data_IF_121431134350
#
_entry.id   IF_121431134350
#
_cell.length_a   1.000
_cell.length_b   1.000
_cell.length_c   1.000
_cell.angle_alpha   90.00
_cell.angle_beta   90.00
_cell.angle_gamma   90.00
#
_symmetry.space_group_name_H-M   'P 1'
#
loop_
_entity.id
_entity.type
_entity.pdbx_description
1 polymer ?
#
# COMPACT_ATOMS: atom_id res chain seq x y z
N UNK A 1 -5.51 -1.74 2.63
CA UNK A 1 -4.67 -0.79 2.06
C UNK A 1 -4.64 0.68 2.96
N UNK A 2 -5.89 1.60 2.28
CA UNK A 2 -5.80 2.89 3.06
C UNK A 2 -5.92 3.09 4.93
N UNK A 3 -6.38 2.18 5.09
CA UNK A 3 -6.29 1.81 6.93
C UNK A 3 -4.80 1.76 7.48
N UNK A 4 -3.59 0.62 6.73
CA UNK A 4 -2.11 0.41 7.15
C UNK A 4 -1.78 1.86 6.83
N UNK A 5 -1.86 2.39 5.43
CA UNK A 5 -1.54 3.83 5.24
C UNK A 5 -1.22 4.95 6.29
N UNK A 6 -2.85 5.09 6.60
CA UNK A 6 -3.23 6.10 8.06
C UNK A 6 -2.06 5.51 8.96
N UNK A 7 -2.23 4.27 9.29
CA UNK A 7 -1.52 3.80 10.52
C UNK A 7 0.23 3.83 10.87
N UNK A 8 0.44 3.71 9.48
CA UNK A 8 2.08 4.23 8.61
C UNK A 8 2.18 5.72 9.28
N UNK A 9 1.44 6.28 8.11
CA UNK A 9 1.68 8.07 8.21
C UNK A 9 1.29 8.41 9.97
N UNK A 10 0.57 8.20 10.43
CA UNK A 10 0.58 8.05 12.52
C UNK A 10 1.62 7.42 13.20
N UNK A 11 2.41 6.48 12.80
CA UNK A 11 3.22 5.86 13.58
C UNK A 11 4.94 6.73 13.30
N UNK A 12 4.68 6.82 11.71
CA UNK A 12 6.00 7.45 10.92
C UNK A 12 5.89 8.82 11.17
N UNK A 13 5.04 9.97 12.53
CA UNK A 13 5.67 10.93 12.29
C UNK A 13 6.37 11.64 12.17
N UNK A 14 6.72 11.49 13.09
CA UNK A 14 7.74 11.68 14.00
C UNK A 14 9.51 11.59 13.21
N UNK A 15 9.61 10.99 11.97
CA UNK A 15 10.55 10.91 11.33
C UNK A 15 10.14 11.85 9.95
N UNK A 16 9.06 11.78 9.46
CA UNK A 16 8.45 12.80 8.40
C UNK A 16 8.65 14.17 9.29
N UNK A 17 8.66 14.66 10.39
CA UNK A 17 8.86 16.11 11.17
C UNK A 17 10.44 15.93 10.91
N UNK A 18 10.82 15.30 11.16
CA UNK A 18 12.59 15.34 11.23
C UNK A 18 13.54 15.38 9.74
N UNK A 19 13.16 14.59 8.90
CA UNK A 19 13.18 14.94 7.37
C UNK A 19 12.49 16.28 7.07
N UNK A 20 11.17 17.10 7.33
CA UNK A 20 11.11 18.50 6.89
C UNK A 20 11.87 19.51 7.66
N UNK A 21 12.39 18.99 8.92
CA UNK A 21 13.27 19.93 9.55
C UNK A 21 15.13 19.55 8.52
N UNK A 22 15.57 18.47 8.46
CA UNK A 22 16.77 18.76 7.38
C UNK A 22 16.55 19.67 6.32
N UNK A 23 15.17 19.54 5.59
CA UNK A 23 15.05 20.35 4.24
C UNK A 23 14.74 21.59 4.92
N UNK A 24 15.16 22.21 6.24
CA UNK A 24 14.17 23.67 6.37
C UNK A 24 13.20 23.88 6.73
N UNK A 25 12.52 22.93 7.01
CA UNK A 25 10.55 23.26 7.23
C UNK A 25 10.94 23.20 9.01
N UNK A 26 10.94 23.43 9.76
CA UNK A 26 10.38 23.66 10.57
C UNK A 26 8.96 23.28 11.00
N UNK A 27 8.69 23.21 12.39
CA UNK A 27 7.22 22.63 12.97
C UNK A 27 5.89 23.29 12.59
N UNK A 28 6.07 24.87 12.35
CA UNK A 28 5.59 25.95 11.44
C UNK A 28 4.98 25.67 10.00
N UNK A 29 5.90 25.82 9.29
CA UNK A 29 6.50 25.40 8.14
C UNK A 29 5.13 23.97 7.79
N UNK A 30 5.63 23.47 8.55
CA UNK A 30 4.92 21.67 8.67
C UNK A 30 3.75 21.53 8.52
N UNK A 31 3.37 22.40 9.21
CA UNK A 31 2.06 22.42 9.86
C UNK A 31 0.82 23.51 8.45
N UNK A 32 2.28 24.73 8.33
CA UNK A 32 1.43 24.94 6.91
C UNK A 32 1.36 24.68 5.93
N UNK A 33 1.96 23.87 5.46
CA UNK A 33 2.16 22.59 4.04
C UNK A 33 0.55 22.16 4.65
N UNK A 34 0.61 21.32 5.86
CA UNK A 34 -0.71 20.97 5.80
C UNK A 34 -1.97 21.74 5.89
N UNK A 35 -1.69 22.81 5.93
CA UNK A 35 -2.94 23.56 6.72
C UNK A 35 -3.51 24.08 4.73
N UNK A 36 -2.61 24.41 4.34
CA UNK A 36 -2.90 25.04 2.83
C UNK A 36 -3.06 23.46 1.68
N UNK A 37 -2.53 22.54 2.07
CA UNK A 37 -2.97 21.16 1.25
C UNK A 37 -4.63 20.66 1.67
N UNK A 38 -4.86 20.45 3.09
CA UNK A 38 -6.15 20.38 3.89
C UNK A 38 -7.18 21.72 3.04
N UNK A 39 -6.81 23.20 2.79
CA UNK A 39 -7.36 23.93 2.64
C UNK A 39 -7.84 23.87 0.48
N UNK A 40 -6.67 23.06 0.46
CA UNK A 40 -7.06 23.29 -1.06
C UNK A 40 -7.47 22.10 -1.67
N UNK A 41 -7.88 20.95 -0.54
CA UNK A 41 -8.47 19.89 -1.29
C UNK A 41 -9.83 20.17 -1.13
N UNK A 42 -9.86 21.29 0.28
CA UNK A 42 -11.42 21.37 0.46
C UNK A 42 -12.09 22.57 -0.90
N UNK A 43 -10.94 23.94 -1.23
CA UNK A 43 -11.81 24.37 -2.29
C UNK A 43 -11.50 23.52 -3.57
N UNK A 44 -10.70 22.30 -3.64
CA UNK A 44 -10.87 21.56 -4.93
C UNK A 44 -11.88 20.96 -5.26
N UNK A 45 -12.27 20.12 -3.81
CA UNK A 45 -13.54 19.53 -3.67
C UNK A 45 -14.81 20.27 -4.08
N UNK A 46 -14.94 21.54 -3.51
CA UNK A 46 -15.94 22.74 -3.54
C UNK A 46 -15.95 23.23 -5.12
N UNK A 47 -15.05 23.68 -5.80
CA UNK A 47 -15.02 23.80 -6.97
C UNK A 47 -15.48 22.84 -7.83
N UNK A 48 -14.66 21.60 -7.74
CA UNK A 48 -15.18 20.10 -8.44
C UNK A 48 -16.70 19.87 -8.48
N UNK A 49 -17.77 20.32 -7.05
CA UNK A 49 -18.77 20.02 -6.91
C UNK A 49 -19.77 20.90 -7.66
N UNK A 50 -19.38 21.94 -7.74
CA UNK A 50 -19.96 23.77 -8.63
C UNK A 50 -19.80 23.58 -9.38
N UNK A 51 -18.78 22.79 -10.38
CA UNK A 51 -17.94 22.64 -11.69
C UNK A 51 -19.25 21.79 -12.45
N UNK A 52 -19.64 22.06 -14.01
CA UNK A 52 -20.75 21.45 -14.70
C UNK A 52 -19.25 21.02 -15.89
N UNK A 53 -18.23 21.39 -15.65
CA UNK A 53 -17.12 20.69 -16.91
C UNK A 53 -17.45 19.61 -16.92
N UNK A 54 -17.16 18.91 -18.14
CA UNK A 54 -16.96 17.46 -18.32
C UNK A 54 -16.02 16.59 -17.85
N UNK A 55 -14.97 17.20 -17.50
CA UNK A 55 -13.80 16.73 -16.33
C UNK A 55 -14.49 16.66 -14.99
N UNK A 56 -14.89 17.82 -14.58
CA UNK A 56 -15.28 17.88 -13.31
C UNK A 56 -16.89 16.64 -12.93
N UNK A 57 -17.36 16.56 -13.92
CA UNK A 57 -18.43 15.42 -13.94
C UNK A 57 -17.93 13.97 -14.03
N UNK A 58 -16.86 13.62 -14.70
CA UNK A 58 -16.19 12.01 -14.33
C UNK A 58 -15.45 12.17 -13.67
N UNK A 59 -14.82 13.39 -12.73
CA UNK A 59 -14.50 13.42 -11.51
C UNK A 59 -15.47 13.07 -10.67
N UNK A 60 -16.46 13.30 -10.27
CA UNK A 60 -17.68 13.21 -9.52
C UNK A 60 -18.05 11.71 -9.56
N UNK A 61 -18.48 11.57 -10.93
CA UNK A 61 -19.13 9.91 -10.77
C UNK A 61 -17.65 8.79 -10.53
N UNK A 62 -16.61 9.04 -10.75
CA UNK A 62 -15.61 8.33 -10.29
C UNK A 62 -15.18 8.66 -8.93
N UNK A 63 -15.24 9.35 -8.14
CA UNK A 63 -15.03 9.66 -6.29
C UNK A 63 -16.80 8.67 -5.92
N UNK A 64 -17.75 9.19 -6.79
CA UNK A 64 -19.16 8.59 -6.44
C UNK A 64 -19.21 7.34 -6.22
N UNK A 65 -18.42 6.53 -7.60
CA UNK A 65 -18.64 4.85 -7.88
C UNK A 65 -17.22 4.70 -6.41
N UNK A 66 -16.44 5.39 -6.53
CA UNK A 66 -15.30 4.86 -5.54
C UNK A 66 -15.79 4.82 -4.21
N UNK A 67 -16.59 5.83 -3.47
CA UNK A 67 -17.52 5.81 -2.54
C UNK A 67 -18.72 4.70 -2.29
N UNK A 68 -19.08 4.42 -2.96
CA UNK A 68 -20.53 3.28 -3.45
C UNK A 68 -19.96 1.90 -3.30
N UNK A 69 -18.64 1.80 -3.73
CA UNK A 69 -17.85 0.55 -3.92
C UNK A 69 -17.27 0.49 -2.36
N UNK A 70 -16.86 1.23 -1.73
CA UNK A 70 -16.87 1.39 -0.22
C UNK A 70 -18.21 1.09 0.98
N UNK A 71 -18.47 1.48 0.45
CA UNK A 71 -20.12 1.43 1.33
C UNK A 71 -20.43 0.12 1.03
N UNK A 72 -20.31 -0.80 -0.16
CA UNK A 72 -21.17 -1.55 -0.95
C UNK A 72 -20.72 -2.72 0.35
N UNK A 73 -19.43 -2.67 1.12
CA UNK A 73 -19.38 -3.41 2.62
C UNK A 73 -19.97 -3.86 3.29
N UNK A 74 -20.87 -2.19 3.65
CA UNK A 74 -21.27 -2.21 4.58
C UNK A 74 -23.31 -3.36 4.34
N UNK A 75 -23.67 -3.00 3.03
CA UNK A 75 -24.57 -3.48 1.98
C UNK A 75 -25.14 -4.85 2.02
N UNK A 76 -23.71 -5.87 2.28
CA UNK A 76 -23.48 -7.44 2.04
C UNK A 76 -24.12 -8.04 3.49
N UNK A 77 -24.78 -8.90 2.64
CA UNK A 77 -25.60 -10.44 3.74
C UNK A 77 -24.75 -10.44 4.21
N UNK A 78 -23.17 -10.75 4.04
CA UNK A 78 -22.43 -11.50 4.85
C UNK A 78 -20.82 -10.70 5.18
N UNK A 79 -21.63 -9.44 5.21
CA UNK A 79 -20.20 -8.42 5.70
C UNK A 79 -19.52 -8.94 6.85
N UNK A 80 -19.88 -9.15 7.96
CA UNK A 80 -18.70 -10.42 8.89
C UNK A 80 -17.64 -11.08 7.85
N UNK A 81 -17.90 -12.28 7.66
CA UNK A 81 -17.16 -13.49 6.96
C UNK A 81 -16.26 -12.56 6.12
N UNK A 82 -16.36 -11.49 5.23
CA UNK A 82 -16.15 -10.83 4.41
C UNK A 82 -14.96 -9.50 4.59
N UNK A 83 -14.98 -9.08 6.19
CA UNK A 83 -14.11 -8.13 6.77
C UNK A 83 -12.99 -9.01 7.31
N UNK A 84 -13.52 -9.94 7.94
CA UNK A 84 -12.08 -11.04 8.61
C UNK A 84 -11.58 -11.71 7.47
N UNK A 85 -12.38 -11.94 6.35
CA UNK A 85 -11.04 -12.37 5.27
C UNK A 85 -9.86 -11.46 4.86
N UNK A 86 -10.41 -9.95 4.71
CA UNK A 86 -9.99 -8.99 3.99
C UNK A 86 -8.99 -8.34 4.93
N UNK A 87 -9.54 -8.50 6.53
CA UNK A 87 -8.11 -8.18 7.14
C UNK A 87 -6.87 -9.62 7.69
N UNK A 88 -7.66 -10.70 7.21
CA UNK A 88 -6.64 -11.60 6.71
C UNK A 88 -5.89 -11.77 6.54
N UNK A 89 -5.95 -11.25 4.95
CA UNK A 89 -5.27 -11.17 3.60
C UNK A 89 -4.41 -10.04 4.10
N UNK A 90 -4.41 -8.76 4.45
CA UNK A 90 -3.55 -7.94 4.78
C UNK A 90 -3.01 -8.31 5.63
N UNK A 91 -3.09 -8.82 6.81
CA UNK A 91 -2.19 -8.95 7.85
C UNK A 91 -1.26 -10.25 7.47
N UNK A 92 -1.82 -10.94 6.54
CA UNK A 92 -0.67 -12.20 6.32
C UNK A 92 0.45 -11.63 5.00
N UNK A 93 -0.34 -10.58 4.56
CA UNK A 93 0.76 -9.67 3.76
C UNK A 93 1.86 -8.73 4.63
N UNK A 94 1.50 -7.86 5.24
CA UNK A 94 2.19 -7.37 6.25
C UNK A 94 3.01 -8.56 6.83
N UNK A 95 2.99 -9.58 7.28
CA UNK A 95 3.16 -11.03 8.25
C UNK A 95 4.48 -11.60 7.18
N UNK A 96 3.82 -11.13 5.63
CA UNK A 96 5.06 -11.95 4.88
C UNK A 96 6.77 -10.71 5.06
N UNK A 97 6.43 -9.64 5.55
CA UNK A 97 7.38 -8.42 5.22
C UNK A 97 8.05 -9.12 7.17
N UNK A 98 7.21 -9.21 7.71
CA UNK A 98 7.73 -9.86 9.37
C UNK A 98 9.08 -10.96 9.48
N UNK A 99 8.29 -11.96 8.00
CA UNK A 99 9.07 -13.54 8.10
C UNK A 99 10.64 -12.97 6.74
N UNK A 100 10.46 -12.24 6.32
CA UNK A 100 11.37 -11.95 5.35
C UNK A 100 12.36 -10.91 5.64
N UNK A 101 11.97 -10.27 6.96
CA UNK A 101 12.95 -9.50 7.27
C UNK A 101 14.52 -10.31 8.17
N UNK A 102 13.92 -11.11 8.50
CA UNK A 102 14.99 -12.50 8.91
C UNK A 102 16.28 -13.45 8.05
N UNK A 103 15.84 -12.75 6.31
CA UNK A 103 16.60 -13.27 5.49
C UNK A 103 17.61 -12.46 5.15
N UNK A 104 17.85 -10.60 5.34
CA UNK A 104 18.55 -9.71 4.92
C UNK A 104 19.45 -9.50 6.57
N UNK A 105 20.54 -9.65 6.52
CA UNK A 105 20.86 -9.36 7.93
C UNK A 105 20.59 -8.10 8.11
N UNK A 106 21.08 -7.07 7.33
CA UNK A 106 20.63 -5.56 7.99
C UNK A 106 19.26 -5.53 7.98
N UNK A 107 18.23 -5.90 7.90
CA UNK A 107 16.84 -6.12 8.19
C UNK A 107 16.36 -6.43 9.50
N UNK A 108 17.04 -7.31 9.89
CA UNK A 108 16.64 -7.86 11.29
C UNK A 108 16.25 -7.08 12.16
N UNK A 109 16.59 -6.16 12.58
CA UNK A 109 16.66 -4.96 13.46
C UNK A 109 15.40 -4.18 13.04
N UNK A 110 14.77 -4.11 11.62
CA UNK A 110 13.80 -3.01 11.69
C UNK A 110 12.46 -3.73 12.55
N UNK A 111 12.12 -2.54 12.95
CA UNK A 111 10.64 -2.77 13.90
C UNK A 111 9.49 -2.77 12.86
N UNK A 112 8.16 -3.38 13.08
CA UNK A 112 7.19 -3.40 12.43
C UNK A 112 7.25 -2.25 11.74
N UNK A 113 6.86 -0.82 12.34
CA UNK A 113 6.75 0.47 12.17
C UNK A 113 7.68 0.88 10.37
N UNK A 114 8.79 0.57 10.44
CA UNK A 114 9.47 0.83 9.36
C UNK A 114 9.27 -0.24 8.02
N UNK A 115 8.56 -1.74 8.88
CA UNK A 115 8.15 -2.68 7.46
C UNK A 115 7.00 -1.92 7.24
N UNK A 116 6.26 -1.05 7.68
CA UNK A 116 4.97 -0.87 7.24
C UNK A 116 5.54 0.27 6.23
N UNK A 117 6.08 1.26 6.04
CA UNK A 117 6.52 1.71 5.59
C UNK A 117 6.86 1.31 3.85
N UNK A 118 8.30 0.21 3.66
CA UNK A 118 8.56 -0.36 2.90
C UNK A 118 7.19 -1.13 2.39
N UNK A 119 6.43 -1.31 2.97
CA UNK A 119 4.94 -2.28 2.64
C UNK A 119 3.87 -0.86 1.59
N UNK A 120 3.69 -0.22 2.24
CA UNK A 120 2.96 1.17 1.89
C UNK A 120 3.85 1.45 0.46
N UNK A 121 4.92 1.45 0.27
CA UNK A 121 5.74 1.73 -0.83
C UNK A 121 5.77 0.67 -1.99
N UNK A 122 5.70 -0.56 -1.78
CA UNK A 122 5.73 -1.67 -2.28
C UNK A 122 3.95 -1.84 -2.96
N UNK A 123 3.52 -1.47 -2.26
CA UNK A 123 1.76 -1.46 -2.32
C UNK A 123 1.69 -0.58 -3.33
N UNK A 124 1.88 0.66 -3.05
CA UNK A 124 1.89 1.59 -4.75
C UNK A 124 2.38 1.46 -5.51
N UNK A 125 4.04 0.69 -5.74
CA UNK A 125 4.68 0.26 -7.22
C UNK A 125 4.04 -0.93 -7.40
N UNK A 126 3.27 -1.98 -6.84
CA UNK A 126 2.48 -3.04 -7.20
C UNK A 126 1.22 -2.30 -7.81
N UNK A 127 0.35 -1.17 -7.35
CA UNK A 127 -0.87 -0.47 -8.10
C UNK A 127 -0.57 0.32 -9.12
N UNK A 128 0.80 0.33 -9.31
CA UNK A 128 0.74 1.43 -11.00
C UNK A 128 1.68 0.99 -11.84
N UNK A 129 1.90 -0.46 -11.36
CA UNK A 129 2.78 -1.36 -12.33
C UNK A 129 1.90 -3.13 -12.71
N UNK A 130 2.23 -3.20 -14.11
CA UNK A 130 1.24 -5.03 -14.03
C UNK A 130 2.27 -5.40 -13.13
N UNK A 131 1.90 -6.10 -12.21
CA UNK A 131 2.20 -7.31 -11.47
C UNK A 131 3.55 -6.31 -10.26
N UNK A 132 4.10 -5.00 -10.34
CA UNK A 132 4.97 -4.73 -9.62
C UNK A 132 6.80 -4.84 -9.92
N UNK A 133 6.71 -5.83 -11.01
CA UNK A 133 8.59 -6.12 -11.62
C UNK A 133 8.77 -5.05 -12.14
N UNK A 134 9.98 -5.26 -11.22
CA UNK A 134 11.45 -4.34 -11.04
C UNK A 134 10.66 -3.07 -9.83
N UNK A 135 9.34 -2.20 -10.20
CA UNK A 135 9.40 -1.24 -9.69
C UNK A 135 9.37 -1.82 -8.02
N UNK A 136 9.02 -3.07 -7.60
CA UNK A 136 8.47 -2.85 -6.57
C UNK A 136 10.04 -3.18 -5.94
N UNK A 137 10.90 -3.99 -6.33
CA UNK A 137 12.16 -4.23 -5.45
C UNK A 137 12.69 -2.51 -5.22
N UNK A 138 12.71 -1.74 -6.03
CA UNK A 138 13.34 -0.28 -6.13
C UNK A 138 12.49 0.52 -4.94
N UNK A 139 11.43 0.34 -5.08
CA UNK A 139 10.06 1.07 -4.41
C UNK A 139 10.31 0.53 -2.14
N UNK A 140 10.89 -0.41 -2.30
CA UNK A 140 10.76 -1.12 -0.82
C UNK A 140 11.95 -0.57 -0.58
N UNK A 141 13.36 -0.52 -1.50
CA UNK A 141 14.72 -0.37 -1.29
C UNK A 141 14.66 1.02 -0.89
N UNK A 142 14.02 1.52 -1.31
CA UNK A 142 13.93 3.28 -0.78
C UNK A 142 13.44 3.72 -0.12
N UNK A 143 12.09 3.22 0.32
CA UNK A 143 11.67 3.19 1.66
C UNK A 143 12.56 3.14 2.74
N UNK A 144 13.30 1.82 2.92
CA UNK A 144 13.99 1.06 3.58
C UNK A 144 15.34 2.05 3.76
N UNK A 145 16.19 2.55 2.64
CA UNK A 145 16.97 3.63 2.64
C UNK A 145 17.12 4.59 3.93
N UNK A 146 15.57 4.99 4.14
CA UNK A 146 15.35 5.90 5.12
C UNK A 146 15.75 5.54 6.32
N UNK A 147 15.75 4.37 6.68
CA UNK A 147 16.25 3.69 8.01
C UNK A 147 17.56 3.29 8.26
N UNK A 148 18.24 3.57 6.47
CA UNK A 148 19.89 3.41 6.64
C UNK A 148 20.48 2.09 6.02
N UNK A 149 19.00 1.25 5.83
CA UNK A 149 19.44 -0.08 5.18
C UNK A 149 20.21 0.25 3.44
N UNK A 150 20.96 -0.37 3.16
CA UNK A 150 22.00 -0.49 1.73
C UNK A 150 21.32 -0.79 0.74
N UNK A 151 21.14 0.24 -0.19
CA UNK A 151 20.61 -0.67 -0.78
C UNK A 151 20.61 -1.38 -1.93
N UNK A 152 21.89 -2.27 -1.81
CA UNK A 152 22.06 -4.01 -2.27
C UNK A 152 20.70 -4.39 -1.22
N UNK A 153 21.26 -4.52 0.39
CA UNK A 153 20.30 -5.28 0.84
C UNK A 153 18.79 -4.53 0.68
N UNK A 154 18.52 -3.37 0.81
CA UNK A 154 17.04 -3.23 0.38
C UNK A 154 16.69 -3.85 -0.93
N UNK A 155 17.42 -3.62 -1.92
CA UNK A 155 16.98 -4.74 -3.42
C UNK A 155 16.92 -5.84 -3.49
N UNK A 156 17.70 -6.79 -2.32
CA UNK A 156 17.98 -7.95 -2.13
C UNK A 156 16.26 -8.33 -1.43
N UNK A 157 16.38 -7.50 -0.43
CA UNK A 157 14.93 -7.79 0.24
C UNK A 157 13.43 -7.51 -0.68
N UNK A 158 13.24 -6.80 -1.25
CA UNK A 158 12.18 -6.74 -2.03
C UNK A 158 12.49 -7.36 -3.26
N UNK A 159 13.00 -7.98 -3.95
CA UNK A 159 13.67 -9.00 -4.96
C UNK A 159 13.02 -10.36 -3.97
N UNK A 160 13.58 -10.70 -3.08
CA UNK A 160 12.98 -12.15 -2.17
C UNK A 160 11.89 -11.72 -2.30
N UNK A 161 10.84 -11.05 -1.72
CA UNK A 161 9.29 -10.76 -1.61
C UNK A 161 8.74 -10.71 -2.80
N UNK A 162 9.53 -10.02 -3.77
CA UNK A 162 8.60 -9.99 -4.90
C UNK A 162 8.67 -11.76 -5.77
N UNK A 163 9.64 -12.31 -5.49
CA UNK A 163 9.77 -13.10 -6.50
C UNK A 163 8.77 -14.38 -5.28
N UNK A 164 9.18 -14.63 -4.20
CA UNK A 164 8.17 -15.17 -2.79
C UNK A 164 7.02 -15.05 -3.47
N UNK A 165 6.47 -14.03 -3.81
CA UNK A 165 4.81 -13.76 -3.82
C UNK A 165 4.87 -14.81 -5.34
N UNK A 166 5.57 -14.06 -6.17
CA UNK A 166 5.05 -14.40 -7.59
C UNK A 166 5.27 -15.94 -7.70
N UNK A 167 5.73 -16.62 -7.24
CA UNK A 167 6.38 -17.96 -6.91
C UNK A 167 5.57 -18.77 -7.01
N UNK A 168 4.66 -18.44 -5.46
CA UNK A 168 4.09 -18.96 -4.89
C UNK A 168 2.09 -18.61 -5.64
N UNK A 169 2.38 -17.37 -6.44
CA UNK A 169 1.39 -17.77 -7.20
C UNK A 169 0.87 -18.40 -8.63
N UNK A 170 2.41 -18.66 -8.98
CA UNK A 170 2.54 -19.67 -10.35
C UNK A 170 2.28 -20.55 -10.37
N UNK A 171 2.91 -21.15 -9.03
CA UNK A 171 2.36 -22.36 -8.23
C UNK A 171 1.31 -23.46 -7.94
N UNK A 172 0.27 -22.40 -7.48
CA UNK A 172 -0.57 -23.11 -6.87
C UNK A 172 -1.75 -22.89 -7.91
N UNK A 173 -1.33 -21.47 -8.68
CA UNK A 173 -2.31 -21.31 -9.90
C UNK A 173 -1.89 -22.15 -11.11
N UNK A 174 -0.84 -22.86 -11.26
CA UNK A 174 -0.89 -24.19 -11.72
C UNK A 174 -0.95 -25.10 -11.43
N UNK A 175 -0.84 -25.21 -10.30
CA UNK A 175 -1.63 -26.89 -9.55
C UNK A 175 -3.48 -26.74 -9.63
N UNK A 176 -3.94 -25.13 -9.32
CA UNK A 176 -5.38 -25.10 -9.53
C UNK A 176 -6.00 -25.29 -11.18
N UNK A 177 -5.08 -24.93 -12.17
CA UNK A 177 -5.68 -24.73 -13.43
C UNK A 177 -5.64 -26.34 -13.70
N UNK A 178 -4.77 -27.37 -13.16
CA UNK A 178 -4.59 -28.68 -13.74
C UNK A 178 -5.43 -29.26 -13.05
N UNK A 179 -5.51 -29.27 -11.97
CA UNK A 179 -6.82 -29.41 -10.58
C UNK A 179 -8.64 -29.19 -10.94
N UNK A 180 -8.57 -28.23 -11.52
CA UNK A 180 -9.95 -27.80 -12.24
C UNK A 180 -10.74 -28.68 -13.05
N UNK A 181 -10.43 -29.20 -14.45
CA UNK A 181 -10.81 -29.97 -15.11
C UNK A 181 -10.89 -31.66 -14.52
N UNK A 182 -9.84 -32.03 -13.61
CA UNK A 182 -10.32 -33.13 -12.89
C UNK A 182 -11.00 -33.41 -12.35
N UNK A 183 -11.22 -32.08 -11.13
CA UNK A 183 -12.53 -32.35 -9.91
C UNK A 183 -13.41 -32.43 -10.99
N UNK A 184 -13.60 -31.23 -11.82
CA UNK A 184 -15.08 -30.94 -12.17
C UNK A 184 -15.28 -32.11 -13.41
N UNK A 185 -14.66 -33.13 -13.91
CA UNK A 185 -15.03 -33.89 -15.37
C UNK A 185 -16.60 -34.80 -14.89
N UNK A 186 -17.11 -34.70 -13.41
CA UNK A 186 -17.89 -35.78 -13.43
C UNK A 186 -19.21 -34.54 -12.99
N UNK A 187 -19.27 -33.03 -13.35
CA UNK A 187 -20.16 -32.04 -13.78
C UNK A 187 -20.64 -31.75 -14.73
#
# INVERSE_FOLDING_TARGET
>A
LLLIILVTLFLQTDIILAFLEEKGVNLVGAIGILAVGITGLFIGTYIIRRSKSPFAQKLKSFLNGLLDGVLSIFKMKKKWPFILHTLFIWTAYVGMFWVIKHTVTETESLSLSQLLVAFVAGAFAMSTTNGGIGLYPIAVSTALGIYGISSVSGDAFGWIMWIAQTLMVVIFGTISFIVLPLLNRNR
#
